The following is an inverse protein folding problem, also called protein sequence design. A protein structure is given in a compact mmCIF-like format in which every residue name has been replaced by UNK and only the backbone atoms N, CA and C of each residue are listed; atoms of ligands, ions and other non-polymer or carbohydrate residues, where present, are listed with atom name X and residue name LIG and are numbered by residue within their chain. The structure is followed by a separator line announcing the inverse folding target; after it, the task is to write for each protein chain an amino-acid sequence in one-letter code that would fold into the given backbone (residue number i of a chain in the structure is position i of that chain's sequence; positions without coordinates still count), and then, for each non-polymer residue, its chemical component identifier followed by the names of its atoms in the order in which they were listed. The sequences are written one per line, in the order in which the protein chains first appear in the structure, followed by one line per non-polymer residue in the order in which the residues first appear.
data_IF_824746455198
#
_entry.id   IF_824746455198
#
_cell.length_a   1.000
_cell.length_b   1.000
_cell.length_c   1.000
_cell.angle_alpha   90.00
_cell.angle_beta   90.00
_cell.angle_gamma   90.00
#
_symmetry.space_group_name_H-M   'P 1'
#
loop_
_entity.id
_entity.type
_entity.pdbx_description
1 polymer ?
#
# COMPACT_ATOMS: atom_id res chain seq x y z
N UNK A 1 7.81 -16.61 -29.36
CA UNK A 1 7.51 -15.24 -28.59
C UNK A 1 6.07 -15.12 -27.59
N UNK A 2 6.92 -15.11 -26.00
CA UNK A 2 5.66 -15.69 -25.03
C UNK A 2 5.28 -13.86 -25.01
N UNK A 3 3.83 -14.22 -24.90
CA UNK A 3 3.03 -12.35 -24.52
C UNK A 3 3.41 -11.92 -23.35
N UNK A 4 3.88 -11.03 -23.03
CA UNK A 4 3.93 -10.57 -21.87
C UNK A 4 2.98 -10.49 -20.87
N UNK A 5 3.25 -11.24 -19.86
CA UNK A 5 1.87 -11.42 -19.30
C UNK A 5 1.42 -9.91 -18.60
N UNK A 6 0.40 -9.38 -18.33
CA UNK A 6 0.00 -7.98 -17.76
C UNK A 6 -0.16 -8.13 -16.26
N UNK A 7 0.65 -7.50 -15.76
CA UNK A 7 0.85 -7.58 -14.19
C UNK A 7 0.09 -6.76 -13.33
N UNK A 8 -0.94 -6.22 -14.24
CA UNK A 8 -2.12 -5.66 -13.42
C UNK A 8 -3.68 -6.05 -13.82
N UNK A 9 -4.23 -6.48 -13.09
CA UNK A 9 -5.95 -6.54 -13.42
C UNK A 9 -6.93 -5.64 -13.03
N UNK A 10 -7.71 -5.16 -13.78
CA UNK A 10 -9.30 -4.99 -13.32
C UNK A 10 -9.92 -5.44 -12.86
N UNK A 11 -11.04 -4.55 -11.99
CA UNK A 11 -12.08 -5.39 -11.33
C UNK A 11 -13.44 -4.33 -11.45
N UNK A 12 -14.78 -4.91 -11.52
CA UNK A 12 -15.70 -3.55 -11.57
C UNK A 12 -16.12 -4.16 -10.06
N UNK A 13 -15.88 -3.57 -9.40
CA UNK A 13 -16.57 -3.63 -7.76
C UNK A 13 -17.90 -2.50 -7.40
N UNK A 14 -18.29 -2.88 -6.40
CA UNK A 14 -19.19 -1.13 -5.48
C UNK A 14 -18.24 -0.59 -4.56
N UNK A 15 -18.15 0.53 -4.34
CA UNK A 15 -17.98 1.04 -2.57
C UNK A 15 -18.96 1.93 -2.57
N UNK A 16 -19.52 1.24 -1.34
CA UNK A 16 -19.96 2.45 -0.48
C UNK A 16 -19.88 3.73 0.02
N UNK A 17 -20.97 4.70 -0.09
CA UNK A 17 -20.54 5.81 -0.01
C UNK A 17 -21.47 6.68 1.22
N UNK A 18 -20.75 6.87 2.54
CA UNK A 18 -21.53 7.33 3.43
C UNK A 18 -22.35 8.97 2.72
N UNK A 19 -23.41 9.11 3.89
CA UNK A 19 -23.97 10.06 3.53
C UNK A 19 -23.45 11.65 3.14
N UNK A 20 -23.65 12.41 2.19
CA UNK A 20 -23.20 13.71 1.80
C UNK A 20 -23.93 14.59 1.96
N UNK A 21 -23.39 15.85 1.95
CA UNK A 21 -24.44 17.18 1.02
C UNK A 21 -25.09 17.02 0.09
N UNK A 22 -24.55 16.01 -1.12
CA UNK A 22 -25.19 16.31 -1.95
C UNK A 22 -26.45 14.37 -2.32
N UNK A 23 -25.96 13.67 -1.09
CA UNK A 23 -26.84 13.04 -0.79
C UNK A 23 -27.13 11.96 0.58
N UNK A 24 -28.19 12.32 0.91
CA UNK A 24 -28.55 11.80 2.30
C UNK A 24 -28.84 10.73 2.39
N UNK A 25 -28.34 9.68 1.86
CA UNK A 25 -28.95 8.50 1.91
C UNK A 25 -27.68 7.96 1.37
N UNK A 26 -26.78 6.50 1.89
CA UNK A 26 -25.53 5.94 1.43
C UNK A 26 -26.04 5.53 0.18
N UNK A 27 -24.83 5.52 -0.66
CA UNK A 27 -25.04 5.29 -2.17
C UNK A 27 -24.04 4.16 -2.33
N UNK A 28 -24.18 3.45 -3.71
CA UNK A 28 -22.79 2.68 -4.30
C UNK A 28 -22.61 3.31 -5.31
N UNK A 29 -21.20 3.72 -5.13
CA UNK A 29 -20.08 3.67 -6.52
C UNK A 29 -19.67 2.79 -7.46
N UNK A 30 -19.77 2.68 -8.75
CA UNK A 30 -19.28 1.78 -9.70
C UNK A 30 -17.59 2.09 -9.61
N UNK A 31 -16.51 1.09 -9.18
CA UNK A 31 -15.52 0.90 -8.63
C UNK A 31 -14.61 -0.10 -9.71
N UNK A 32 -13.60 0.56 -10.47
CA UNK A 32 -12.83 0.50 -11.46
C UNK A 32 -11.44 0.03 -10.19
N UNK A 33 -11.37 -1.29 -9.48
CA UNK A 33 -10.28 -1.69 -9.10
C UNK A 33 -9.10 -2.40 -9.77
N UNK A 34 -8.14 -1.24 -9.15
CA UNK A 34 -6.36 -1.66 -9.86
C UNK A 34 -5.77 -2.36 -9.24
N UNK A 35 -5.50 -4.08 -9.41
CA UNK A 35 -5.04 -4.62 -8.68
C UNK A 35 -3.36 -4.88 -9.42
N UNK A 36 -2.23 -4.63 -8.73
CA UNK A 36 -0.84 -5.30 -9.13
C UNK A 36 -0.53 -7.40 -8.62
N UNK A 37 -1.18 -7.77 -10.08
CA UNK A 37 -1.25 -9.18 -9.68
C UNK A 37 0.28 -9.86 -10.00
N UNK A 38 0.68 -8.92 -10.37
CA UNK A 38 2.59 -9.06 -10.32
C UNK A 38 3.49 -7.71 -9.69
N UNK A 39 3.33 -8.22 -8.30
CA UNK A 39 4.57 -7.01 -8.12
C UNK A 39 5.84 -6.22 -8.08
N UNK A 40 5.92 -7.77 -8.09
CA UNK A 40 7.73 -7.92 -8.84
C UNK A 40 7.86 -7.12 -10.52
N UNK A 41 7.11 -7.26 -10.79
CA UNK A 41 7.07 -6.84 -12.31
C UNK A 41 6.43 -5.40 -12.63
N UNK A 42 7.41 -4.59 -13.18
CA UNK A 42 7.04 -2.91 -13.59
C UNK A 42 5.96 -3.23 -14.52
N UNK A 43 4.77 -2.51 -14.52
CA UNK A 43 3.91 -2.17 -15.48
C UNK A 43 4.57 -1.55 -16.58
N UNK A 44 5.02 -1.96 -17.68
CA UNK A 44 5.84 -1.41 -18.85
C UNK A 44 4.60 -0.31 -19.93
N UNK A 45 4.92 0.85 -20.22
CA UNK A 45 4.80 1.76 -20.67
C UNK A 45 3.71 1.27 -21.77
N UNK A 46 4.74 0.27 -22.65
CA UNK A 46 4.71 0.04 -23.51
C UNK A 46 3.36 -1.22 -23.42
N UNK A 47 2.76 -1.62 -22.55
CA UNK A 47 1.80 -2.37 -22.26
C UNK A 47 0.06 -1.50 -22.32
N UNK A 48 0.52 -0.19 -22.04
CA UNK A 48 -0.55 1.14 -21.71
C UNK A 48 -1.66 0.74 -22.67
N UNK A 49 -1.25 0.58 -24.56
CA UNK A 49 -2.28 0.02 -25.35
C UNK A 49 -2.94 -1.11 -25.02
N UNK A 50 -3.04 -1.96 -24.14
CA UNK A 50 -3.59 -3.48 -23.86
C UNK A 50 -4.34 -3.57 -22.50
N UNK A 51 -3.84 -2.00 -21.33
CA UNK A 51 -4.55 -2.13 -20.68
C UNK A 51 -5.95 -1.16 -20.84
N UNK A 52 -7.00 -2.03 -20.64
CA UNK A 52 -7.90 -1.40 -20.76
C UNK A 52 -9.18 -1.63 -19.73
N UNK A 53 -10.28 -0.86 -19.94
CA UNK A 53 -11.30 -1.31 -18.43
C UNK A 53 -11.61 -2.91 -19.21
N UNK A 54 -12.67 -3.20 -18.34
CA UNK A 54 -12.98 -4.32 -18.94
C UNK A 54 -14.46 -4.34 -19.27
N UNK A 55 -15.19 -5.45 -20.03
CA UNK A 55 -16.05 -5.04 -20.80
C UNK A 55 -17.49 -5.12 -19.58
N UNK A 56 -17.37 -5.55 -18.86
CA UNK A 56 -19.00 -5.06 -17.66
C UNK A 56 -19.16 -3.35 -16.77
N UNK A 57 -17.76 -2.75 -16.98
CA UNK A 57 -17.57 -1.71 -16.88
C UNK A 57 -18.54 -0.42 -17.56
N UNK A 58 -19.38 -0.18 -16.39
CA UNK A 58 -20.73 0.72 -17.42
C UNK A 58 -20.25 2.14 -17.16
N UNK A 59 -19.94 2.48 -18.53
CA UNK A 59 -19.59 4.06 -18.67
C UNK A 59 -20.74 4.98 -19.01
N UNK A 60 -21.99 4.14 -18.46
CA UNK A 60 -23.21 5.63 -18.36
C UNK A 60 -23.43 5.87 -17.16
N UNK A 61 -22.65 4.99 -16.09
CA UNK A 61 -22.38 5.46 -14.54
C UNK A 61 -21.29 6.07 -14.48
N UNK A 62 -21.38 6.48 -12.99
CA UNK A 62 -19.54 7.41 -12.36
C UNK A 62 -19.03 5.87 -12.93
N UNK A 63 -17.64 6.56 -12.44
CA UNK A 63 -16.24 5.52 -12.33
C UNK A 63 -15.78 6.25 -11.43
N UNK A 64 -15.62 5.50 -9.98
CA UNK A 64 -14.25 5.43 -8.87
C UNK A 64 -13.09 4.74 -9.25
N UNK A 65 -11.76 5.29 -9.57
CA UNK A 65 -10.59 4.51 -10.02
C UNK A 65 -9.94 4.00 -8.49
N UNK A 66 -9.54 2.92 -8.03
CA UNK A 66 -9.46 2.93 -6.91
C UNK A 66 -8.24 1.76 -6.91
N UNK A 67 -7.44 1.83 -6.28
CA UNK A 67 -5.92 0.88 -6.17
C UNK A 67 -4.65 1.58 -6.26
N UNK A 68 -3.00 0.89 -6.27
CA UNK A 68 -2.19 1.28 -6.49
C UNK A 68 -1.67 1.13 -7.64
N UNK A 69 -1.28 1.98 -8.48
CA UNK A 69 -0.91 1.96 -9.95
C UNK A 69 0.07 3.05 -10.04
N UNK A 70 1.39 3.16 -10.75
CA UNK A 70 1.98 4.60 -11.33
C UNK A 70 0.47 5.80 -11.88
N UNK A 71 1.22 7.02 -11.97
CA UNK A 71 0.29 8.15 -12.30
C UNK A 71 0.05 7.89 -13.76
N UNK A 72 0.60 7.47 -14.31
CA UNK A 72 0.80 7.59 -15.85
C UNK A 72 -0.53 6.75 -16.06
N UNK A 73 -0.47 5.11 -15.65
CA UNK A 73 -1.71 4.27 -15.70
C UNK A 73 -3.17 5.45 -15.09
N UNK A 74 -3.00 5.82 -13.73
CA UNK A 74 -4.45 6.75 -14.00
C UNK A 74 -4.63 7.65 -14.93
N UNK A 75 -3.55 7.99 -15.41
CA UNK A 75 -4.23 9.24 -16.59
C UNK A 75 -4.87 8.44 -17.86
N UNK A 76 -4.12 7.59 -18.05
CA UNK A 76 -4.69 6.72 -19.50
C UNK A 76 -6.17 6.38 -19.00
N UNK A 77 -6.62 5.84 -17.75
CA UNK A 77 -7.87 5.51 -17.26
C UNK A 77 -9.11 6.08 -17.58
N UNK A 78 -8.74 7.29 -16.60
CA UNK A 78 -9.27 8.72 -16.79
C UNK A 78 -9.66 8.94 -18.08
N UNK A 79 -8.56 9.35 -19.66
CA UNK A 79 -9.23 9.03 -20.90
C UNK A 79 -10.09 7.75 -21.41
N UNK A 80 -9.62 6.94 -21.26
CA UNK A 80 -10.73 5.43 -21.40
C UNK A 80 -12.13 5.88 -20.98
N UNK A 81 -12.35 6.45 -19.51
CA UNK A 81 -13.09 6.23 -19.07
C UNK A 81 -14.03 8.00 -19.13
N UNK A 82 -13.56 8.79 -20.31
CA UNK A 82 -13.86 10.29 -19.98
C UNK A 82 -15.62 9.99 -20.84
N UNK A 83 -16.30 9.43 -21.56
CA UNK A 83 -17.77 9.63 -21.63
C UNK A 83 -18.43 9.19 -20.27
N UNK A 84 -18.18 8.99 -18.90
CA UNK A 84 -18.85 8.76 -18.15
C UNK A 84 -19.04 9.77 -17.36
N UNK A 85 -20.53 10.21 -16.55
CA UNK A 85 -21.02 11.40 -16.14
C UNK A 85 -19.77 12.11 -15.10
N UNK A 86 -19.05 11.26 -14.06
CA UNK A 86 -17.95 11.86 -13.76
C UNK A 86 -16.90 10.88 -13.34
N UNK A 87 -16.07 10.91 -13.06
CA UNK A 87 -14.51 9.92 -12.75
C UNK A 87 -14.16 10.60 -11.69
N UNK A 88 -14.15 9.47 -10.44
CA UNK A 88 -13.65 10.55 -9.06
C UNK A 88 -11.84 9.28 -8.68
N UNK A 89 -11.39 9.73 -8.26
CA UNK A 89 -10.19 9.00 -7.84
C UNK A 89 -9.90 8.51 -6.16
N UNK A 90 -9.82 7.44 -5.46
CA UNK A 90 -9.82 7.56 -4.48
C UNK A 90 -8.19 8.00 -4.03
N UNK A 91 -8.35 8.79 -2.97
CA UNK A 91 -7.22 9.44 -2.20
C UNK A 91 -6.82 8.70 -1.02
N UNK A 92 -6.23 7.67 -0.35
CA UNK A 92 -5.75 7.02 0.29
C UNK A 92 -5.19 8.13 1.69
N UNK A 93 -4.35 9.29 1.47
CA UNK A 93 -3.92 10.23 2.22
C UNK A 93 -5.27 11.14 2.87
N UNK A 94 -6.41 11.55 1.77
CA UNK A 94 -7.53 12.06 2.44
C UNK A 94 -8.54 11.68 3.01
N UNK A 95 -8.75 9.88 2.38
CA UNK A 95 -9.29 9.09 2.59
C UNK A 95 -10.98 9.85 1.92
N UNK A 96 -10.73 10.00 0.74
CA UNK A 96 -11.99 10.51 0.19
C UNK A 96 -12.04 10.53 -1.30
N UNK A 97 -13.04 9.91 -2.14
CA UNK A 97 -13.10 9.99 -3.56
C UNK A 97 -13.23 11.54 -4.02
N UNK A 98 -12.25 11.59 -4.53
CA UNK A 98 -11.95 13.40 -5.17
C UNK A 98 -12.57 13.35 -6.85
N UNK A 99 -13.70 13.66 -7.19
CA UNK A 99 -13.84 13.94 -8.37
C UNK A 99 -13.00 15.18 -9.14
N UNK A 100 -12.14 14.19 -10.34
CA UNK A 100 -11.27 14.54 -11.23
C UNK A 100 -11.58 15.20 -12.60
N UNK A 101 -13.23 14.73 -13.04
CA UNK A 101 -13.62 14.39 -14.10
C UNK A 101 -14.74 14.62 -14.01
N UNK A 102 -16.04 15.50 -14.73
CA UNK A 102 -17.54 16.16 -14.79
C UNK A 102 -18.07 16.19 -15.77
N UNK A 103 -18.79 15.69 -16.44
CA UNK A 103 -19.47 16.27 -17.57
C UNK A 103 -21.10 16.28 -17.41
N UNK A 104 -21.53 16.11 -15.82
CA UNK A 104 -22.71 16.68 -15.09
C UNK A 104 -22.55 17.79 -14.41
N UNK A 105 -23.86 18.44 -13.94
CA UNK A 105 -23.71 19.77 -13.07
C UNK A 105 -23.27 19.90 -11.62
N UNK A 106 -23.23 18.07 -10.85
CA UNK A 106 -23.11 17.98 -10.25
C UNK A 106 -22.99 16.04 -9.67
N UNK A 107 -21.75 15.72 -9.24
CA UNK A 107 -20.93 16.84 -8.27
C UNK A 107 -19.79 17.44 -9.54
N UNK A 108 -19.65 18.20 -8.96
CA UNK A 108 -18.13 19.20 -10.02
C UNK A 108 -16.96 18.50 -9.47
N UNK A 109 -16.22 18.55 -10.27
CA UNK A 109 -14.40 19.28 -10.32
C UNK A 109 -14.03 19.66 -9.07
N UNK A 110 -13.13 18.36 -8.53
CA UNK A 110 -12.79 19.08 -6.52
C UNK A 110 -13.68 18.44 -5.42
N UNK A 111 -15.09 18.47 -6.21
CA UNK A 111 -16.07 17.77 -5.08
C UNK A 111 -15.37 16.37 -4.64
N UNK A 112 -16.47 15.85 -2.83
CA UNK A 112 -15.50 14.86 -2.04
C UNK A 112 -16.86 14.33 -2.12
N UNK A 113 -15.92 12.69 -1.98
CA UNK A 113 -17.25 12.03 -0.83
C UNK A 113 -16.40 10.98 -0.10
N UNK A 114 -16.81 10.43 0.74
CA UNK A 114 -16.61 9.66 2.21
C UNK A 114 -17.08 8.57 1.84
N UNK A 115 -15.95 7.40 1.81
CA UNK A 115 -15.91 6.19 1.60
C UNK A 115 -17.18 5.47 2.90
N UNK A 116 -18.00 4.73 3.10
CA UNK A 116 -18.64 4.29 4.12
C UNK A 116 -17.59 3.39 4.87
N UNK A 117 -17.34 3.49 6.35
CA UNK A 117 -16.15 2.82 6.94
C UNK A 117 -16.91 1.49 7.63
N UNK A 118 -16.17 0.48 7.62
CA UNK A 118 -16.64 -0.62 8.05
C UNK A 118 -16.72 -0.43 9.87
N UNK A 119 -17.62 -1.11 10.26
CA UNK A 119 -17.56 -0.88 11.85
C UNK A 119 -16.75 -1.89 12.57
N UNK A 120 -15.64 -2.60 12.25
CA UNK A 120 -14.48 -3.47 12.82
C UNK A 120 -13.26 -3.11 12.12
N UNK A 121 -12.10 -2.31 12.51
CA UNK A 121 -11.02 -2.13 11.55
C UNK A 121 -10.51 -3.67 11.34
N UNK A 122 -9.58 -3.83 10.01
CA UNK A 122 -9.19 -5.25 9.95
C UNK A 122 -7.95 -5.55 10.19
N UNK A 123 -7.52 -6.25 10.43
CA UNK A 123 -5.75 -6.87 10.89
C UNK A 123 -4.82 -6.68 10.11
N UNK A 124 -4.05 -5.39 10.84
CA UNK A 124 -2.81 -4.70 10.06
C UNK A 124 -1.60 -5.37 10.51
N UNK A 125 -1.03 -5.72 9.76
CA UNK A 125 0.45 -6.53 10.09
C UNK A 125 1.71 -6.00 9.95
N UNK A 126 2.16 -5.01 10.91
CA UNK A 126 3.37 -4.16 11.03
C UNK A 126 4.64 -5.40 10.78
N UNK A 127 5.86 -4.73 9.53
CA UNK A 127 6.58 -5.59 8.77
C UNK A 127 7.75 -4.85 9.72
N UNK A 128 8.38 -5.20 10.42
CA UNK A 128 9.53 -4.32 11.05
C UNK A 128 11.03 -5.21 11.18
N UNK A 129 12.28 -4.34 11.33
CA UNK A 129 13.60 -5.18 11.15
C UNK A 129 14.31 -4.40 11.03
N UNK A 130 15.80 -4.66 10.75
CA UNK A 130 17.00 -3.55 10.85
C UNK A 130 17.00 -3.16 9.48
N UNK A 131 17.97 -2.18 9.32
CA UNK A 131 18.22 -1.98 7.64
C UNK A 131 18.51 -2.39 6.86
N UNK A 132 18.28 -2.53 5.77
CA UNK A 132 18.86 -4.05 4.59
C UNK A 132 18.40 -4.91 5.03
N UNK A 133 17.55 -5.20 5.46
CA UNK A 133 16.93 -6.83 6.37
C UNK A 133 15.80 -7.71 4.94
N UNK A 134 15.73 -7.02 3.71
CA UNK A 134 15.00 -7.61 3.23
C UNK A 134 13.03 -7.05 3.21
N UNK A 135 12.80 -6.21 4.20
CA UNK A 135 11.80 -5.94 4.99
C UNK A 135 10.54 -5.47 3.65
N UNK A 136 10.56 -4.67 2.76
CA UNK A 136 10.38 -4.21 1.48
C UNK A 136 10.31 -5.38 0.46
N UNK A 137 10.99 -5.85 0.66
CA UNK A 137 10.49 -7.18 -0.46
C UNK A 137 9.84 -7.93 0.18
N UNK A 138 9.93 -8.62 1.38
CA UNK A 138 9.21 -9.50 2.13
C UNK A 138 7.76 -8.51 1.85
N UNK A 139 7.22 -7.83 2.49
CA UNK A 139 6.16 -7.00 2.67
C UNK A 139 5.69 -6.95 1.28
N UNK A 140 6.21 -6.79 0.10
CA UNK A 140 5.93 -6.85 -1.28
C UNK A 140 5.73 -8.06 -1.63
N UNK A 141 6.23 -9.40 -1.45
CA UNK A 141 5.59 -10.65 -1.51
C UNK A 141 5.11 -10.99 -0.77
N UNK A 142 4.79 -10.64 0.62
CA UNK A 142 3.34 -10.92 1.61
C UNK A 142 2.23 -10.81 0.76
N UNK A 143 2.09 -9.38 0.51
CA UNK A 143 0.89 -8.63 -0.12
C UNK A 143 1.02 -9.55 -1.39
N UNK A 144 1.48 -10.17 -2.40
CA UNK A 144 1.74 -11.09 -3.32
C UNK A 144 0.34 -12.17 -3.27
N UNK A 145 1.32 -13.07 -2.19
CA UNK A 145 1.06 -13.77 -1.93
C UNK A 145 -0.72 -13.87 -1.47
N UNK A 146 -0.89 -13.13 -0.59
CA UNK A 146 -1.86 -12.90 0.22
C UNK A 146 -3.19 -12.59 -1.44
N UNK A 147 -2.58 -11.57 -1.73
CA UNK A 147 -3.81 -11.21 -3.46
C UNK A 147 -4.17 -12.89 -4.50
N UNK A 148 -3.25 -13.67 -4.25
CA UNK A 148 -3.04 -14.78 -5.30
C UNK A 148 -3.89 -15.77 -4.30
N UNK A 149 -3.66 -15.83 -2.86
CA UNK A 149 -4.50 -16.98 -2.23
C UNK A 149 -5.53 -16.64 -1.64
N UNK A 150 -6.26 -14.93 -1.71
CA UNK A 150 -7.18 -14.77 -1.11
C UNK A 150 -7.52 -13.31 -2.34
N UNK A 151 -8.14 -13.78 -3.60
CA UNK A 151 -8.38 -12.55 -4.20
C UNK A 151 -9.66 -11.63 -4.52
N UNK A 152 -10.69 -12.77 -3.39
CA UNK A 152 -12.12 -11.81 -2.67
C UNK A 152 -11.68 -10.90 -1.77
N UNK A 153 -10.19 -10.57 -1.11
CA UNK A 153 -10.12 -9.71 -0.28
C UNK A 153 -9.22 -8.19 -0.81
N UNK A 154 -9.72 -7.49 0.20
CA UNK A 154 -8.89 -5.90 -0.55
C UNK A 154 -7.80 -6.14 -0.05
N UNK A 155 -6.66 -5.94 -0.03
CA UNK A 155 -5.21 -6.55 0.89
C UNK A 155 -4.22 -4.98 0.09
N UNK A 156 -4.24 -3.89 0.95
CA UNK A 156 -3.61 -3.11 1.03
C UNK A 156 -1.59 -3.13 1.49
N UNK A 157 -1.04 -2.66 0.86
CA UNK A 157 0.44 -2.30 1.77
C UNK A 157 0.35 -0.83 1.53
N UNK A 158 0.43 -0.64 3.13
CA UNK A 158 1.17 0.90 3.28
C UNK A 158 2.57 0.87 3.89
N UNK A 159 2.99 2.01 3.08
CA UNK A 159 4.86 2.41 3.48
C UNK A 159 4.70 3.29 4.28
N UNK A 160 5.52 2.95 5.43
CA UNK A 160 5.75 4.38 6.33
C UNK A 160 7.38 4.13 6.43
N UNK A 161 7.93 4.39 5.70
CA UNK A 161 9.67 4.72 5.32
C UNK A 161 9.82 5.98 5.24
N UNK A 162 10.03 7.17 6.02
CA UNK A 162 10.10 8.22 6.28
C UNK A 162 12.02 8.46 5.35
N UNK A 163 12.58 7.27 5.57
CA UNK A 163 13.69 7.82 5.04
C UNK A 163 14.23 7.79 3.39
N UNK A 164 12.83 7.78 3.06
CA UNK A 164 12.39 7.93 1.48
C UNK A 164 13.25 7.22 0.58
N UNK A 165 13.29 5.79 1.01
CA UNK A 165 13.21 4.40 0.33
C UNK A 165 12.04 4.26 -0.83
N UNK A 166 12.33 4.89 -1.98
CA UNK A 166 11.32 5.17 -2.68
C UNK A 166 11.33 4.02 -3.90
N UNK A 167 9.64 3.74 -4.33
CA UNK A 167 9.68 2.56 -4.84
C UNK A 167 10.39 2.28 -5.97
N UNK A 168 10.82 3.48 -6.69
CA UNK A 168 11.62 3.56 -7.57
C UNK A 168 13.13 2.77 -7.50
N UNK A 169 13.73 2.40 -6.84
CA UNK A 169 14.70 1.78 -6.52
C UNK A 169 14.71 0.00 -7.25
N UNK A 170 13.03 -0.38 -6.61
CA UNK A 170 12.50 -1.54 -6.82
C UNK A 170 12.30 -1.63 -8.10
N UNK A 171 11.34 -0.22 -8.89
CA UNK A 171 10.70 -0.55 -10.05
C UNK A 171 11.38 0.01 -11.16
N UNK A 172 13.19 0.12 -11.30
CA UNK A 172 13.76 0.00 -11.92
C UNK A 172 14.81 -1.12 -12.11
N UNK A 173 14.90 -0.82 -13.65
CA UNK A 173 15.96 -2.23 -14.31
C UNK A 173 16.99 -2.24 -14.31
N UNK A 174 17.70 -0.57 -14.25
CA UNK A 174 18.76 0.29 -14.54
C UNK A 174 19.77 -0.07 -13.22
N UNK A 175 20.13 -1.15 -12.27
CA UNK A 175 20.59 -1.43 -11.13
C UNK A 175 21.66 -0.27 -10.53
N UNK A 176 22.63 -0.22 -12.08
CA UNK A 176 23.93 0.77 -11.92
C UNK A 176 23.06 2.19 -11.48
N UNK A 177 21.86 2.72 -12.32
CA UNK A 177 21.55 3.76 -12.01
C UNK A 177 20.64 4.37 -10.58
N UNK A 178 20.35 3.28 -10.26
CA UNK A 178 19.89 2.89 -9.08
C UNK A 178 20.75 3.08 -7.80
N UNK A 179 21.92 2.32 -7.79
CA UNK A 179 22.87 2.12 -6.96
C UNK A 179 23.80 3.88 -7.07
N UNK A 180 23.65 4.82 -8.09
CA UNK A 180 24.59 5.54 -8.36
C UNK A 180 23.71 6.74 -7.63
N UNK A 181 22.06 7.04 -7.48
CA UNK A 181 21.16 7.68 -7.33
C UNK A 181 21.12 7.18 -6.05
N UNK A 182 21.42 6.07 -5.31
CA UNK A 182 20.97 6.23 -3.83
C UNK A 182 22.17 6.72 -2.96
N UNK A 183 23.96 6.27 -4.08
CA UNK A 183 24.69 6.90 -3.19
C UNK A 183 24.78 8.79 -3.35
N UNK A 184 23.95 9.27 -4.30
CA UNK A 184 23.98 10.50 -4.37
C UNK A 184 23.05 10.95 -3.30
N UNK A 185 22.04 10.60 -3.31
CA UNK A 185 21.11 11.02 -2.51
C UNK A 185 21.20 10.58 -0.37
N UNK A 186 22.61 10.65 -0.35
CA UNK A 186 22.65 11.13 0.77
C UNK A 186 22.26 11.60 2.14
N UNK A 187 21.29 12.79 1.60
CA UNK A 187 20.47 13.46 2.72
C UNK A 187 19.43 12.24 3.89
N UNK A 188 20.06 11.83 4.53
CA UNK A 188 19.50 11.05 5.69
C UNK A 188 18.91 12.20 5.90
N UNK A 189 17.78 12.67 5.93
CA UNK A 189 17.02 13.23 6.97
C UNK A 189 17.28 13.02 8.77
N UNK A 190 17.30 11.86 8.73
CA UNK A 190 17.47 11.96 10.68
C UNK A 190 19.11 12.43 10.82
N UNK A 191 19.48 13.23 10.01
CA UNK A 191 21.05 13.83 10.78
C UNK A 191 21.05 15.09 11.07
N UNK A 192 20.00 15.53 10.03
CA UNK A 192 19.63 16.93 9.70
C UNK A 192 18.52 17.29 11.11
N UNK A 193 19.29 17.94 12.24
CA UNK A 193 18.62 18.82 13.37
C UNK A 193 16.99 19.33 12.92
N UNK A 194 16.65 20.21 12.14
CA UNK A 194 15.93 20.57 11.86
C UNK A 194 14.66 19.50 10.83
N UNK A 195 14.66 18.78 10.10
CA UNK A 195 14.10 17.96 9.74
C UNK A 195 13.92 16.49 10.79
N UNK A 196 14.93 16.24 11.40
CA UNK A 196 14.60 15.22 12.75
C UNK A 196 13.07 15.77 13.29
N UNK A 197 13.14 17.16 13.81
CA UNK A 197 12.29 17.24 14.69
C UNK A 197 10.52 16.93 13.89
N UNK A 198 10.72 16.62 12.34
CA UNK A 198 9.12 16.08 11.57
C UNK A 198 9.20 14.75 11.67
N UNK A 199 10.06 13.90 12.89
CA UNK A 199 9.76 12.29 12.90
C UNK A 199 8.66 12.02 13.60
N UNK A 200 8.69 12.63 14.47
CA UNK A 200 7.21 12.33 15.40
C UNK A 200 5.62 12.52 15.05
N UNK A 201 6.04 13.97 13.84
CA UNK A 201 4.69 13.99 13.03
C UNK A 201 4.60 13.46 12.12
N UNK A 202 5.36 12.73 11.56
CA UNK A 202 5.54 11.91 10.56
C UNK A 202 4.37 10.70 10.53
N UNK A 203 5.51 9.96 11.84
CA UNK A 203 4.37 8.62 12.41
C UNK A 203 3.12 8.82 12.87
N UNK A 204 2.68 10.51 13.47
CA UNK A 204 1.84 10.40 13.68
C UNK A 204 0.47 11.11 12.31
N UNK A 205 1.01 10.98 11.80
CA UNK A 205 0.10 11.07 10.22
C UNK A 205 -0.48 9.32 9.54
N UNK A 206 0.94 8.95 9.46
CA UNK A 206 0.85 7.52 9.27
C UNK A 206 -0.07 6.95 10.29
N UNK A 207 0.25 6.88 11.36
CA UNK A 207 -1.01 6.58 12.18
C UNK A 207 -2.34 6.79 12.02
N UNK A 208 -2.57 7.78 11.77
CA UNK A 208 -4.06 7.86 11.02
C UNK A 208 -4.34 7.52 9.68
N UNK A 209 -3.37 7.41 8.77
CA UNK A 209 -3.68 6.37 7.51
C UNK A 209 -3.76 4.94 7.92
N UNK A 210 -3.30 4.56 8.78
CA UNK A 210 -3.64 2.85 9.31
C UNK A 210 -5.05 2.79 9.63
N UNK A 211 -5.19 3.70 10.68
CA UNK A 211 -6.40 3.34 11.47
C UNK A 211 -7.40 3.55 10.17
N UNK A 212 -7.40 4.47 9.31
CA UNK A 212 -8.58 4.82 7.98
C UNK A 212 -8.19 3.65 7.45
N UNK A 213 -6.83 3.34 6.73
CA UNK A 213 -7.34 2.30 5.65
C UNK A 213 -7.57 0.68 6.42
N UNK A 214 -7.40 0.65 7.80
CA UNK A 214 -8.13 -0.53 8.33
C UNK A 214 -9.57 -0.28 8.23
N UNK A 215 -10.62 0.23 8.10
CA UNK A 215 -11.92 0.33 8.05
C UNK A 215 -12.60 0.47 6.55
N UNK A 216 -11.24 0.03 5.65
CA UNK A 216 -11.83 0.19 4.19
C UNK A 216 -11.43 -0.56 3.14
N UNK A 217 -10.41 -1.88 3.91
CA UNK A 217 -9.52 -2.66 3.68
C UNK A 217 -9.64 -3.88 4.29
N UNK A 218 -9.20 -5.32 3.67
CA UNK A 218 -9.71 -6.51 4.85
C UNK A 218 -8.18 -6.99 5.14
N UNK A 219 -7.53 -6.88 4.99
CA UNK A 219 -5.97 -7.22 4.94
C UNK A 219 -4.78 -5.70 5.43
N UNK A 220 -4.10 -5.64 5.88
CA UNK A 220 -3.82 -4.21 5.47
C UNK A 220 -1.95 -4.46 6.06
N UNK A 221 -0.61 -4.50 4.62
CA UNK A 221 0.51 -4.78 5.51
C UNK A 221 1.40 -3.80 5.40
N UNK A 222 1.77 -3.20 6.81
CA UNK A 222 2.57 -1.97 6.61
C UNK A 222 3.98 -2.64 7.19
N UNK A 223 4.46 -1.49 6.30
CA UNK A 223 6.25 -0.97 5.75
C UNK A 223 6.38 -0.13 6.78
N UNK A 224 7.58 -0.54 7.40
CA UNK A 224 8.03 0.69 8.05
C UNK A 224 9.70 0.62 8.42
N UNK A 225 10.31 1.53 8.49
CA UNK A 225 11.61 1.83 8.44
C UNK A 225 12.63 1.07 9.55
N UNK A 226 13.55 0.68 8.96
CA UNK A 226 14.83 -0.26 9.68
C UNK A 226 15.31 0.19 11.30
N UNK A 227 14.46 1.32 11.61
CA UNK A 227 15.01 1.30 13.03
C UNK A 227 14.02 1.46 14.17
N UNK A 228 14.28 0.58 15.38
CA UNK A 228 13.33 0.06 16.38
C UNK A 228 13.22 1.51 17.17
N UNK A 229 12.65 2.82 16.67
CA UNK A 229 12.63 4.29 17.24
C UNK A 229 11.21 3.99 18.09
N UNK A 230 11.46 4.66 19.05
CA UNK A 230 10.00 4.96 20.30
C UNK A 230 8.89 5.82 19.09
N UNK A 231 9.78 7.02 18.77
CA UNK A 231 8.53 7.65 17.70
C UNK A 231 7.95 6.59 16.84
N UNK A 232 7.95 5.44 16.30
CA UNK A 232 6.97 4.98 15.86
C UNK A 232 5.72 4.14 16.38
N UNK A 233 5.93 4.70 17.89
CA UNK A 233 5.03 4.07 18.84
C UNK A 233 2.94 4.29 18.28
N UNK A 234 3.30 5.90 17.60
CA UNK A 234 1.69 5.85 17.08
C UNK A 234 1.32 5.21 16.62
N UNK A 235 1.92 4.73 15.87
CA UNK A 235 1.94 3.99 14.22
C UNK A 235 1.60 2.74 14.77
N UNK A 236 2.70 1.81 15.68
CA UNK A 236 2.56 0.49 15.91
C UNK A 236 0.97 0.01 16.84
N UNK A 237 0.64 1.25 17.67
CA UNK A 237 -0.68 0.90 18.33
C UNK A 237 -1.60 1.15 17.43
N UNK A 238 -1.83 1.61 16.19
CA UNK A 238 -2.78 0.89 15.49
C UNK A 238 -2.36 -0.21 14.54
N UNK A 239 -1.81 -0.95 14.52
CA UNK A 239 -1.44 -2.52 14.00
C UNK A 239 -2.14 -3.43 15.03
N UNK A 240 -2.03 -4.49 14.65
CA UNK A 240 -2.35 -5.61 15.38
C UNK A 240 -1.46 -6.65 15.31
N UNK A 241 -1.13 -6.66 14.45
CA UNK A 241 0.12 -7.64 14.43
C UNK A 241 1.22 -7.61 13.67
N UNK A 242 2.79 -8.44 14.33
CA UNK A 242 3.63 -8.26 13.63
C UNK A 242 4.28 -9.21 13.07
N UNK A 243 5.28 -8.90 12.13
CA UNK A 243 6.36 -9.76 11.31
C UNK A 243 7.67 -8.84 11.73
N UNK A 244 8.80 -9.85 12.00
CA UNK A 244 10.19 -9.40 12.03
C UNK A 244 11.08 -9.85 10.98
N UNK A 245 11.72 -8.97 10.19
CA UNK A 245 12.39 -10.00 8.93
C UNK A 245 13.59 -8.97 9.12
N UNK A 246 15.30 -9.90 10.32
CA UNK A 246 15.99 -9.40 10.25
C UNK A 246 17.06 -10.78 9.65
N UNK A 247 18.17 -10.24 9.37
CA UNK A 247 19.53 -11.30 8.80
C UNK A 247 20.23 -11.58 10.01
N UNK A 248 20.55 -10.68 11.72
CA UNK A 248 20.63 -11.52 12.76
C UNK A 248 20.08 -11.06 13.92
N UNK A 249 19.83 -12.46 14.90
CA UNK A 249 19.08 -12.60 15.81
C UNK A 249 19.36 -11.12 16.67
N UNK A 250 20.40 -10.54 16.87
CA UNK A 250 20.83 -9.46 17.52
C UNK A 250 20.10 -8.19 17.94
N UNK A 251 18.59 -7.94 16.70
CA UNK A 251 17.95 -6.90 16.20
C UNK A 251 16.67 -7.65 17.01
N UNK A 252 16.43 -8.66 17.22
CA UNK A 252 15.16 -8.89 17.63
C UNK A 252 14.47 -8.32 19.13
N UNK A 253 15.81 -8.83 19.94
CA UNK A 253 15.30 -7.88 21.33
C UNK A 253 14.68 -6.32 21.46
N UNK A 254 15.20 -5.49 20.37
CA UNK A 254 14.23 -4.09 20.66
C UNK A 254 13.66 -4.24 19.52
N UNK A 255 13.19 -4.84 18.61
CA UNK A 255 11.80 -4.93 18.05
C UNK A 255 10.83 -5.84 18.59
N UNK A 256 11.14 -6.74 19.13
CA UNK A 256 9.90 -7.04 20.53
C UNK A 256 9.81 -6.39 21.46
N UNK A 257 10.88 -5.44 22.18
CA UNK A 257 10.61 -4.14 23.43
C UNK A 257 9.19 -3.78 22.64
N UNK A 258 9.34 -3.33 21.29
CA UNK A 258 8.96 -1.86 20.78
C UNK A 258 7.76 -2.46 20.78
N UNK A 259 7.14 -3.89 19.70
CA UNK A 259 6.15 -4.28 19.04
C UNK A 259 5.16 -5.30 20.58
N UNK A 260 5.89 -5.93 20.77
CA UNK A 260 4.76 -7.28 21.90
C UNK A 260 4.52 -6.34 22.83
N UNK A 261 4.06 -5.10 23.17
CA UNK A 261 3.68 -4.48 24.50
C UNK A 261 1.59 -4.18 23.91
N UNK A 262 2.27 -4.29 22.52
CA UNK A 262 0.63 -3.36 21.67
C UNK A 262 0.48 -4.60 20.63
N UNK A 263 1.19 -5.53 19.98
CA UNK A 263 0.66 -6.01 18.98
C UNK A 263 1.29 -7.55 19.19
N UNK A 264 0.30 -8.79 18.73
CA UNK A 264 0.55 -10.35 18.42
C UNK A 264 1.67 -10.83 17.74
N UNK A 265 2.40 -11.45 17.54
CA UNK A 265 3.56 -11.65 17.16
C UNK A 265 2.74 -12.69 15.69
N UNK A 266 3.40 -12.86 15.08
CA UNK A 266 3.19 -13.60 13.65
C UNK A 266 4.19 -13.98 12.99
N UNK A 267 5.51 -14.20 12.78
CA UNK A 267 6.67 -14.81 12.47
C UNK A 267 7.70 -14.06 12.38
N UNK A 268 9.22 -14.55 12.47
CA UNK A 268 10.79 -13.67 12.52
C UNK A 268 10.93 -14.42 11.16
N UNK A 269 11.27 -13.56 10.18
CA UNK A 269 11.89 -14.33 8.74
C UNK A 269 13.57 -13.89 8.88
N UNK A 270 14.15 -14.79 9.05
CA UNK A 270 15.51 -15.03 8.79
C UNK A 270 15.75 -14.65 7.41
N UNK A 271 15.89 -13.67 6.72
CA UNK A 271 16.60 -13.12 5.74
C UNK A 271 18.01 -13.99 5.49
N UNK A 272 17.95 -14.18 3.72
CA UNK A 272 19.28 -15.05 3.38
C UNK A 272 19.09 -14.33 2.52
N UNK A 273 20.79 -14.73 1.71
CA UNK A 273 20.79 -14.19 0.23
C UNK A 273 20.78 -15.52 -0.67
N UNK A 274 20.57 -16.73 -0.31
CA UNK A 274 20.33 -17.97 -1.00
C UNK A 274 18.91 -18.49 -1.08
N UNK A 275 18.47 -18.68 -1.71
CA UNK A 275 16.72 -19.53 -1.85
C UNK A 275 16.98 -20.39 -0.84
N UNK A 276 16.59 -20.14 0.33
CA UNK A 276 16.23 -21.38 1.33
C UNK A 276 14.90 -20.88 2.39
N UNK A 277 14.12 -22.22 2.52
CA UNK A 277 13.23 -22.72 3.29
C UNK A 277 13.13 -23.28 4.58
N UNK A 278 13.61 -22.86 5.67
CA UNK A 278 13.52 -24.07 6.62
C UNK A 278 12.87 -23.31 7.76
N UNK A 279 12.48 -24.21 8.50
CA UNK A 279 11.67 -23.88 9.59
C UNK A 279 12.36 -24.07 10.84
N UNK A 280 12.48 -23.20 11.35
CA UNK A 280 13.41 -22.70 12.99
C UNK A 280 12.62 -23.04 14.00
N UNK A 281 11.78 -22.75 14.03
CA UNK A 281 10.47 -23.00 15.26
C UNK A 281 8.95 -22.59 15.37
N UNK A 282 7.95 -23.20 15.33
CA UNK A 282 6.72 -23.38 15.29
C UNK A 282 6.24 -22.49 16.72
N UNK A 283 6.50 -22.55 18.12
CA UNK A 283 6.09 -21.61 19.33
C UNK A 283 7.25 -21.01 19.84
N UNK A 284 7.46 -20.39 20.49
CA UNK A 284 5.77 -19.38 20.99
C UNK A 284 5.56 -18.51 19.26
N UNK A 285 6.61 -18.34 18.79
CA UNK A 285 6.71 -17.67 17.56
C UNK A 285 6.85 -18.25 16.06
N UNK A 286 6.20 -18.81 15.00
CA UNK A 286 6.61 -19.17 13.91
C UNK A 286 8.07 -18.53 13.35
N UNK A 287 8.73 -18.96 13.36
CA UNK A 287 10.61 -18.81 12.66
C UNK A 287 10.94 -19.65 11.61
N UNK A 288 11.57 -18.97 10.54
CA UNK A 288 11.98 -19.09 9.10
C UNK A 288 12.72 -18.63 8.57
N UNK A 289 13.54 -19.38 7.70
CA UNK A 289 14.69 -18.94 7.17
C UNK A 289 14.40 -18.88 5.49
#
# INVERSE_FOLDING_TARGET
MTIPEIPVQFEVTTLAIAPSSLSATPQLFQTLSIQLIQPDKLIQPNLLPKLVPPPNLDLSREVVLFGQAPVWLYGRLIEQCAIAPWIGVFSAPIQQIVVIHSRVATPQVGDTFAPQVQQQPCPAILVGGPPNSGKSVFSNALRRSLIQHYPQHRIFLHRANWDGEGNWAYESRHTDLVDDLVEQNKHRIHRDPETATLIPDYFRRHAQFVQNLRTLFDILVVDVGGKPDPDKKPLIRECSHYIIVTRSPDFLPSWHQLCQPHLSPVAIIHSVLQQRLDYVADAPILEIV
#
